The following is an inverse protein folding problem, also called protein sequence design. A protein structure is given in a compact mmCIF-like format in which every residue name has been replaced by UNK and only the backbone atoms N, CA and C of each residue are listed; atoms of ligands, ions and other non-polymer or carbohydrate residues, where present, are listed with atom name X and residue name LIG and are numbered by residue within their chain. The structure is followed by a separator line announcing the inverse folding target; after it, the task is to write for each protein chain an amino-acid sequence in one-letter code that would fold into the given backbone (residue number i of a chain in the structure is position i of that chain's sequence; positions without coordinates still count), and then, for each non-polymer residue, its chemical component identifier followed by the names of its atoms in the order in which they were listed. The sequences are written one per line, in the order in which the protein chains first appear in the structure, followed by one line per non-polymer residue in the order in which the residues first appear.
data_IF_974292281567
#
_entry.id   IF_974292281567
#
_cell.length_a   1.000
_cell.length_b   1.000
_cell.length_c   1.000
_cell.angle_alpha   90.00
_cell.angle_beta   90.00
_cell.angle_gamma   90.00
#
_symmetry.space_group_name_H-M   'P 1'
#
loop_
_entity.id
_entity.type
_entity.pdbx_description
1 polymer ?
#
# COMPACT_ATOMS: atom_id res chain seq x y z
N UNK A 1 -28.88 -24.87 31.32
CA UNK A 1 -27.46 -25.01 30.61
C UNK A 1 -26.58 -23.90 30.16
N UNK A 2 -25.83 -22.98 31.00
CA UNK A 2 -25.27 -21.76 31.01
C UNK A 2 -24.62 -22.00 29.77
N UNK A 3 -24.25 -21.37 28.74
CA UNK A 3 -23.53 -20.92 27.68
C UNK A 3 -22.27 -19.93 28.53
N UNK A 4 -21.22 -20.73 28.84
CA UNK A 4 -19.93 -20.02 29.42
C UNK A 4 -19.70 -19.19 28.25
N UNK A 5 -19.52 -17.85 28.12
CA UNK A 5 -19.26 -16.91 27.30
C UNK A 5 -17.71 -17.37 27.68
N UNK A 6 -16.55 -17.04 26.96
CA UNK A 6 -15.60 -16.91 26.58
C UNK A 6 -15.19 -15.19 26.40
N UNK A 7 -14.72 -15.37 27.54
CA UNK A 7 -13.89 -13.56 27.63
C UNK A 7 -12.62 -14.09 26.73
N UNK A 8 -12.60 -13.14 25.78
CA UNK A 8 -11.45 -13.51 24.82
C UNK A 8 -9.99 -12.62 25.23
N UNK A 9 -9.28 -13.38 26.20
CA UNK A 9 -8.19 -12.23 26.91
C UNK A 9 -7.05 -11.75 25.46
N UNK A 10 -6.56 -11.19 25.88
CA UNK A 10 -5.64 -10.30 24.87
C UNK A 10 -4.56 -11.40 25.07
N UNK A 11 -4.11 -11.27 23.51
CA UNK A 11 -3.04 -12.73 23.24
C UNK A 11 -1.98 -11.60 23.89
N UNK A 12 -1.12 -12.31 24.66
CA UNK A 12 0.52 -12.29 25.69
C UNK A 12 1.28 -12.05 24.04
N UNK A 13 1.06 -11.08 23.61
CA UNK A 13 1.92 -10.87 22.66
C UNK A 13 3.44 -10.00 23.09
N UNK A 14 4.74 -10.61 22.35
CA UNK A 14 5.69 -9.45 22.60
C UNK A 14 6.37 -9.21 21.57
N UNK A 15 7.05 -8.21 21.39
CA UNK A 15 7.70 -7.36 20.18
C UNK A 15 8.54 -8.52 19.19
N UNK A 16 9.08 -9.57 19.79
CA UNK A 16 9.37 -10.17 18.37
C UNK A 16 8.71 -11.70 18.55
N UNK A 17 7.47 -11.48 18.88
CA UNK A 17 5.95 -12.41 18.50
C UNK A 17 5.27 -11.62 17.18
N UNK A 18 5.19 -10.40 17.50
CA UNK A 18 4.66 -9.09 16.76
C UNK A 18 5.50 -8.98 15.23
N UNK A 19 6.72 -8.79 15.29
CA UNK A 19 7.82 -9.02 14.54
C UNK A 19 7.94 -10.00 13.33
N UNK A 20 7.63 -11.16 14.23
CA UNK A 20 7.81 -12.44 13.12
C UNK A 20 6.31 -12.76 12.31
N UNK A 21 5.41 -12.52 12.95
CA UNK A 21 4.09 -12.25 12.49
C UNK A 21 4.01 -11.38 11.39
N UNK A 22 4.52 -10.31 11.55
CA UNK A 22 4.05 -8.82 10.50
C UNK A 22 5.27 -9.80 9.17
N UNK A 23 6.20 -10.17 9.68
CA UNK A 23 7.22 -10.82 8.33
C UNK A 23 6.44 -11.65 7.37
N UNK A 24 5.99 -12.82 8.53
CA UNK A 24 4.98 -13.63 7.32
C UNK A 24 3.89 -13.83 7.09
N UNK A 25 3.12 -12.46 7.75
CA UNK A 25 1.89 -12.04 6.95
C UNK A 25 2.20 -11.00 5.98
N UNK A 26 3.35 -9.90 5.92
CA UNK A 26 4.00 -10.02 4.54
C UNK A 26 4.06 -10.06 3.85
N UNK A 27 4.89 -11.13 4.00
CA UNK A 27 5.13 -12.18 2.63
C UNK A 27 3.54 -12.76 2.09
N UNK A 28 2.81 -13.20 2.60
CA UNK A 28 1.42 -13.75 2.33
C UNK A 28 0.43 -12.47 1.62
N UNK A 29 0.44 -11.23 2.25
CA UNK A 29 -0.04 -10.97 1.51
C UNK A 29 0.84 -10.21 0.08
N UNK A 30 1.67 -10.10 0.39
CA UNK A 30 2.69 -9.62 -1.03
C UNK A 30 2.76 -8.16 -0.62
N UNK A 31 2.67 -7.38 0.20
CA UNK A 31 2.79 -6.32 0.79
C UNK A 31 4.44 -5.47 0.64
N UNK A 32 4.43 -4.33 0.13
CA UNK A 32 3.70 -3.03 0.15
C UNK A 32 2.30 -2.70 -1.01
N UNK A 33 1.26 -2.73 -0.62
CA UNK A 33 0.31 -1.45 -0.78
C UNK A 33 0.36 -0.58 0.22
N UNK A 34 0.20 0.51 -0.80
CA UNK A 34 -0.85 1.24 -1.04
C UNK A 34 -0.75 1.32 -3.26
N UNK A 35 -2.06 1.20 -4.14
CA UNK A 35 -2.31 1.33 -5.11
C UNK A 35 -2.03 2.88 -5.15
N UNK A 36 -2.09 4.18 -4.61
CA UNK A 36 -1.70 5.20 -4.90
C UNK A 36 -0.84 5.95 -3.78
N UNK A 37 0.07 7.41 -4.01
CA UNK A 37 0.49 8.21 -3.10
C UNK A 37 0.90 8.18 -1.86
N UNK A 38 1.35 7.00 -2.18
CA UNK A 38 2.20 6.85 -0.66
C UNK A 38 2.05 5.99 0.30
N UNK A 39 2.92 5.10 1.10
CA UNK A 39 2.31 4.20 2.18
C UNK A 39 1.44 4.18 3.14
N UNK A 40 1.47 5.25 3.82
CA UNK A 40 0.33 5.63 4.96
C UNK A 40 -0.76 6.69 4.30
N UNK A 41 -2.02 5.79 4.74
CA UNK A 41 -3.63 6.53 4.76
C UNK A 41 -3.32 7.74 5.14
N UNK A 42 -4.29 9.13 4.33
CA UNK A 42 -4.20 9.99 5.10
C UNK A 42 -5.27 10.64 6.17
N UNK A 43 -4.88 10.14 7.49
CA UNK A 43 -5.51 9.89 7.99
C UNK A 43 -5.98 12.03 8.78
N UNK A 44 -6.79 12.24 8.11
CA UNK A 44 -6.84 13.83 8.43
C UNK A 44 -8.49 14.14 8.98
N UNK A 45 -8.27 15.42 9.30
CA UNK A 45 -9.87 15.94 10.12
C UNK A 45 -11.07 15.97 8.89
N UNK A 46 -10.65 15.76 7.83
CA UNK A 46 -11.61 15.73 6.55
C UNK A 46 -12.07 13.88 6.34
N UNK A 47 -11.28 13.25 6.37
CA UNK A 47 -11.68 11.88 6.78
C UNK A 47 -12.26 11.69 8.06
N UNK A 48 -12.00 12.09 9.37
CA UNK A 48 -13.08 11.45 10.18
C UNK A 48 -14.68 12.78 10.35
N UNK A 49 -14.35 13.82 9.79
CA UNK A 49 -15.64 14.58 9.83
C UNK A 49 -16.28 13.46 8.51
N UNK A 50 -15.91 12.80 7.38
CA UNK A 50 -16.72 11.98 6.42
C UNK A 50 -17.18 10.75 7.18
N UNK A 51 -16.88 10.21 8.43
CA UNK A 51 -17.15 9.62 9.22
C UNK A 51 -18.29 9.52 10.06
N UNK A 52 -18.11 10.45 10.63
CA UNK A 52 -19.69 11.01 11.58
C UNK A 52 -20.86 11.86 10.51
N UNK A 53 -20.54 12.18 9.25
CA UNK A 53 -21.52 13.20 8.56
C UNK A 53 -22.37 12.36 8.11
N UNK A 54 -22.87 12.76 6.92
CA UNK A 54 -23.88 12.03 5.80
C UNK A 54 -23.97 10.54 5.96
N UNK A 55 -24.85 9.46 5.60
CA UNK A 55 -24.74 8.18 5.21
C UNK A 55 -23.84 8.16 3.77
N UNK A 56 -23.89 9.19 2.75
CA UNK A 56 -23.11 9.32 1.56
C UNK A 56 -21.33 9.74 2.23
N UNK A 57 -21.48 10.46 3.34
CA UNK A 57 -19.93 10.96 3.66
C UNK A 57 -19.18 9.80 4.30
N UNK A 58 -19.79 8.81 4.90
CA UNK A 58 -19.76 7.31 5.82
C UNK A 58 -19.22 6.78 4.30
N UNK A 59 -20.26 6.13 3.35
CA UNK A 59 -19.82 5.55 2.34
C UNK A 59 -18.34 5.75 1.38
N UNK A 60 -18.21 7.47 1.39
CA UNK A 60 -16.72 8.12 0.68
C UNK A 60 -15.78 7.59 1.72
N UNK A 61 -15.90 7.85 3.09
CA UNK A 61 -14.78 7.56 3.82
C UNK A 61 -14.61 6.03 3.98
N UNK A 62 -15.40 4.93 3.94
CA UNK A 62 -15.14 3.69 3.40
C UNK A 62 -14.50 3.12 2.15
N UNK A 63 -14.90 4.02 1.08
CA UNK A 63 -14.32 3.82 -0.43
C UNK A 63 -13.04 4.33 -0.13
N UNK A 64 -12.38 5.29 0.38
CA UNK A 64 -11.54 5.98 0.44
C UNK A 64 -10.55 4.88 1.31
N UNK A 65 -10.90 4.35 1.73
CA UNK A 65 -10.05 2.77 3.02
C UNK A 65 -10.08 1.48 1.78
N UNK A 66 -11.00 1.04 1.37
CA UNK A 66 -11.14 0.15 0.13
C UNK A 66 -10.21 0.69 -1.42
N UNK A 67 -9.82 1.79 -1.48
CA UNK A 67 -8.95 2.29 -2.86
C UNK A 67 -7.80 2.36 -2.37
N UNK A 68 -7.51 2.87 -1.17
CA UNK A 68 -5.66 2.60 -0.33
C UNK A 68 -5.25 1.06 -0.10
N UNK A 69 -6.12 0.22 0.01
CA UNK A 69 -6.21 -0.93 0.17
C UNK A 69 -5.83 -1.45 -1.57
N UNK A 70 -6.56 -0.91 -2.50
CA UNK A 70 -6.12 -1.13 -3.87
C UNK A 70 -7.48 -2.76 -4.02
N UNK A 71 -8.45 -2.95 -3.63
CA UNK A 71 -9.33 -3.79 -3.40
C UNK A 71 -10.36 -3.46 -4.72
N UNK A 72 -10.51 -4.76 -5.23
CA UNK A 72 -11.84 -4.64 -6.24
C UNK A 72 -12.81 -5.57 -5.67
N UNK A 73 -13.50 -4.80 -4.68
CA UNK A 73 -14.78 -5.16 -4.76
C UNK A 73 -15.94 -4.74 -5.44
N UNK A 74 -17.14 -5.07 -5.52
CA UNK A 74 -17.92 -4.54 -5.67
C UNK A 74 -18.91 -3.39 -5.07
N UNK A 75 -19.97 -3.75 -4.19
CA UNK A 75 -20.58 -2.47 -2.95
C UNK A 75 -19.38 -3.01 -2.02
N UNK A 76 -19.32 -1.83 -1.23
CA UNK A 76 -18.62 -1.64 0.03
C UNK A 76 -19.94 -0.75 0.72
N UNK A 77 -21.10 -1.61 1.80
CA UNK A 77 -22.19 -0.67 2.28
C UNK A 77 -21.93 -0.26 3.36
N UNK A 78 -21.91 0.62 3.85
CA UNK A 78 -21.66 0.67 6.20
C UNK A 78 -22.69 1.05 6.21
N UNK A 79 -23.13 0.84 7.51
CA UNK A 79 -24.65 0.93 8.36
C UNK A 79 -23.91 0.69 9.83
N UNK A 80 -25.39 1.46 10.32
CA UNK A 80 -24.99 1.25 11.87
C UNK A 80 -25.72 0.50 12.79
N UNK A 81 -25.68 -0.37 13.77
CA UNK A 81 -26.55 -1.40 13.86
C UNK A 81 -26.58 -1.54 15.79
N UNK A 82 -27.67 -0.83 16.45
CA UNK A 82 -27.82 -0.71 17.55
C UNK A 82 -27.88 -2.52 18.61
N UNK A 83 -27.45 -2.37 19.65
CA UNK A 83 -27.46 -3.07 20.58
C UNK A 83 -26.45 -4.84 20.13
N UNK A 84 -25.31 -4.21 19.81
CA UNK A 84 -24.54 -5.40 19.44
C UNK A 84 -23.21 -5.04 20.51
N UNK A 85 -22.46 -6.26 20.83
CA UNK A 85 -21.39 -5.70 21.73
C UNK A 85 -20.51 -5.31 21.30
N UNK A 86 -19.89 -6.33 19.78
CA UNK A 86 -19.09 -6.30 18.96
C UNK A 86 -18.63 -4.29 18.31
N UNK A 87 -17.37 -3.77 17.69
CA UNK A 87 -17.55 -2.46 17.69
C UNK A 87 -18.15 -2.56 15.86
N UNK A 88 -17.60 -3.55 15.63
CA UNK A 88 -18.34 -4.32 14.29
C UNK A 88 -18.41 -4.91 13.44
N UNK A 89 -18.55 -5.24 12.26
CA UNK A 89 -18.95 -6.65 12.04
C UNK A 89 -18.78 -6.76 10.32
N UNK A 90 -18.86 -7.71 9.53
CA UNK A 90 -17.93 -7.68 8.10
C UNK A 90 -19.16 -8.60 7.74
N UNK A 91 -20.70 -8.83 6.43
CA UNK A 91 -20.96 -9.65 5.74
C UNK A 91 -20.48 -9.62 4.52
N UNK A 92 -20.62 -11.07 3.47
CA UNK A 92 -20.69 -11.11 1.86
C UNK A 92 -21.94 -11.38 1.65
N UNK A 93 -22.34 -10.91 0.59
CA UNK A 93 -23.36 -11.61 -0.42
C UNK A 93 -23.27 -11.18 -1.62
N UNK A 94 -22.86 -12.43 -2.48
CA UNK A 94 -22.15 -12.23 -3.59
C UNK A 94 -21.15 -11.47 -3.68
N UNK A 95 -20.81 -10.31 -4.92
CA UNK A 95 -19.83 -9.62 -4.86
C UNK A 95 -19.92 -8.34 -3.93
N UNK A 96 -20.40 -8.27 -2.90
CA UNK A 96 -20.47 -7.13 -1.89
C UNK A 96 -20.56 -7.21 -0.88
N UNK A 97 -19.73 -6.32 -0.06
CA UNK A 97 -19.56 -6.32 1.27
C UNK A 97 -20.27 -5.60 2.30
N UNK A 98 -20.85 -5.71 3.01
CA UNK A 98 -21.57 -5.17 4.58
C UNK A 98 -21.46 -4.78 5.38
N UNK A 99 -20.88 -3.80 6.09
CA UNK A 99 -19.96 -3.29 7.46
C UNK A 99 -21.12 -3.05 8.33
N UNK A 100 -21.29 -3.49 9.10
CA UNK A 100 -22.17 -3.01 10.68
C UNK A 100 -21.24 -2.57 11.88
N UNK A 101 -21.51 -1.25 11.61
CA UNK A 101 -20.79 -0.53 12.73
C UNK A 101 -21.52 -0.80 14.19
N UNK A 102 -21.38 -0.35 15.53
CA UNK A 102 -22.26 -0.12 16.43
C UNK A 102 -22.17 1.02 16.54
N UNK A 103 -24.08 1.43 16.87
CA UNK A 103 -24.73 2.76 16.89
C UNK A 103 -24.09 3.54 17.91
N UNK A 104 -23.25 3.14 18.87
CA UNK A 104 -22.43 3.47 19.87
C UNK A 104 -21.17 4.39 19.40
N UNK A 105 -20.72 4.07 18.48
CA UNK A 105 -19.45 4.32 17.77
C UNK A 105 -20.25 5.87 16.50
N UNK A 106 -21.15 6.45 16.79
CA UNK A 106 -22.21 6.97 15.63
C UNK A 106 -21.08 8.75 14.95
N UNK A 107 -21.35 9.16 16.56
CA UNK A 107 -20.60 10.44 17.04
C UNK A 107 -18.90 10.48 16.68
N UNK A 108 -18.47 9.50 17.09
CA UNK A 108 -17.28 9.31 17.22
C UNK A 108 -15.96 8.41 15.37
N UNK A 109 -15.71 9.45 15.43
CA UNK A 109 -14.83 9.61 13.95
C UNK A 109 -13.44 8.66 13.15
N UNK A 110 -13.06 8.77 14.83
CA UNK A 110 -11.91 7.90 15.11
C UNK A 110 -12.04 6.74 15.30
N UNK A 111 -12.97 6.50 16.51
CA UNK A 111 -13.89 4.81 16.31
C UNK A 111 -14.45 4.58 14.94
N UNK A 112 -15.32 5.32 14.04
CA UNK A 112 -15.44 4.46 12.99
C UNK A 112 -14.43 4.76 12.08
N UNK A 113 -13.46 5.27 11.50
CA UNK A 113 -11.89 5.00 11.17
C UNK A 113 -11.43 4.00 11.35
N UNK A 114 -11.12 3.52 12.73
CA UNK A 114 -10.35 2.57 13.24
C UNK A 114 -11.55 1.04 12.89
N UNK A 115 -12.93 1.18 12.99
CA UNK A 115 -13.73 -0.15 12.59
C UNK A 115 -13.39 -0.03 11.01
N UNK A 116 -13.40 0.75 10.41
CA UNK A 116 -13.23 0.71 8.61
C UNK A 116 -12.14 0.40 8.44
N UNK A 117 -11.06 0.73 9.11
CA UNK A 117 -9.73 0.15 8.89
C UNK A 117 -9.36 -1.92 9.47
N UNK A 118 -10.00 -1.91 10.22
CA UNK A 118 -10.18 -3.44 10.93
C UNK A 118 -10.97 -3.97 9.67
N UNK A 119 -12.43 -3.66 9.69
CA UNK A 119 -13.13 -4.82 9.13
C UNK A 119 -12.91 -4.49 6.96
N UNK A 120 -12.06 -3.48 6.49
CA UNK A 120 -11.60 -3.30 5.50
C UNK A 120 -10.55 -4.74 5.51
N UNK A 121 -9.73 -4.34 6.25
CA UNK A 121 -8.40 -5.83 6.28
C UNK A 121 -9.20 -6.77 6.61
N UNK A 122 -10.00 -7.53 7.31
CA UNK A 122 -10.46 -8.53 6.51
C UNK A 122 -11.46 -8.58 5.32
N UNK A 123 -11.42 -7.54 4.58
CA UNK A 123 -11.98 -8.07 2.98
C UNK A 123 -10.70 -8.32 2.78
N UNK A 124 -9.27 -7.56 2.53
CA UNK A 124 -8.25 -7.84 1.93
C UNK A 124 -7.94 -8.92 2.34
N UNK A 125 -7.57 -9.82 3.20
CA UNK A 125 -7.29 -11.29 3.70
C UNK A 125 -7.94 -12.27 3.06
N UNK A 126 -9.11 -12.09 3.16
CA UNK A 126 -9.95 -13.26 2.53
C UNK A 126 -9.84 -12.78 0.64
N UNK A 127 -10.03 -11.52 0.56
CA UNK A 127 -9.25 -11.39 -1.13
C UNK A 127 -7.87 -12.05 -1.71
N UNK A 128 -6.86 -12.24 -0.78
CA UNK A 128 -5.85 -12.60 -0.44
C UNK A 128 -5.63 -14.20 -0.08
N UNK A 129 -6.68 -14.56 -0.15
CA UNK A 129 -7.09 -15.92 0.37
C UNK A 129 -5.64 -16.66 1.64
N UNK A 130 -5.86 -15.21 2.51
CA UNK A 130 -4.65 -15.50 4.12
C UNK A 130 -5.45 -15.51 5.37
N UNK A 131 -6.24 -16.39 5.71
CA UNK A 131 -6.80 -16.38 6.76
C UNK A 131 -8.16 -17.27 6.69
N UNK A 132 -8.97 -17.39 7.80
CA UNK A 132 -10.51 -18.10 7.79
C UNK A 132 -10.85 -16.87 8.50
N UNK A 133 -12.44 -16.90 8.71
CA UNK A 133 -12.83 -15.58 9.14
C UNK A 133 -13.40 -16.33 10.55
N UNK A 134 -13.27 -16.06 11.70
CA UNK A 134 -13.33 -15.64 13.22
C UNK A 134 -12.98 -16.47 13.98
N UNK A 135 -11.67 -16.34 14.21
CA UNK A 135 -10.68 -16.80 15.20
C UNK A 135 -10.14 -15.71 16.20
N UNK A 136 -9.65 -15.82 17.51
CA UNK A 136 -8.86 -14.43 18.27
C UNK A 136 -7.57 -14.04 17.08
N UNK A 137 -7.02 -15.49 17.08
CA UNK A 137 -5.70 -15.49 15.98
C UNK A 137 -5.86 -14.99 14.82
N UNK A 138 -7.18 -14.91 14.14
CA UNK A 138 -7.41 -13.88 12.57
C UNK A 138 -7.49 -13.17 13.40
N UNK A 139 -8.31 -12.67 14.03
CA UNK A 139 -8.50 -11.10 14.43
C UNK A 139 -7.39 -10.27 14.80
N UNK A 140 -5.90 -10.79 15.35
CA UNK A 140 -4.73 -10.30 15.21
C UNK A 140 -4.17 -10.37 14.04
N UNK A 141 -4.09 -11.32 13.43
CA UNK A 141 -3.68 -10.90 11.92
C UNK A 141 -4.85 -9.63 11.41
N UNK A 142 -5.55 -9.62 11.31
CA UNK A 142 -6.43 -8.52 10.72
C UNK A 142 -5.73 -7.09 11.28
N UNK A 143 -5.05 -6.86 12.85
CA UNK A 143 -4.57 -5.61 13.63
C UNK A 143 -3.83 -5.36 12.63
N UNK A 144 -2.48 -6.44 12.83
CA UNK A 144 -1.61 -6.27 11.62
C UNK A 144 -0.96 -6.39 10.12
N UNK A 145 -2.50 -6.33 9.63
CA UNK A 145 -2.64 -6.48 8.01
C UNK A 145 -3.13 -4.89 8.41
N UNK A 146 -3.77 -4.16 9.16
CA UNK A 146 -3.86 -2.53 8.99
C UNK A 146 -2.87 -2.19 9.30
N UNK A 147 -1.62 -2.09 10.36
CA UNK A 147 -0.27 -1.72 10.27
C UNK A 147 0.70 -2.14 8.89
N UNK A 148 0.64 -2.97 7.84
CA UNK A 148 1.26 -3.36 7.23
C UNK A 148 0.43 -2.79 5.88
N UNK A 149 -1.06 -2.37 6.18
CA UNK A 149 -1.41 -1.44 4.48
C UNK A 149 -1.73 -0.29 4.73
N UNK A 150 -0.78 -0.05 5.96
CA UNK A 150 -0.76 1.88 6.64
C UNK A 150 -1.85 2.30 6.47
N UNK A 151 -2.48 1.54 7.11
CA UNK A 151 -3.87 2.07 7.55
C UNK A 151 -3.97 2.36 9.22
N UNK A 152 -2.74 2.16 9.95
CA UNK A 152 -2.26 1.47 11.69
C UNK A 152 -2.97 3.78 12.14
N UNK A 153 -2.70 4.73 11.22
CA UNK A 153 -3.10 6.13 12.12
C UNK A 153 -4.35 5.89 12.16
N UNK A 154 -4.51 5.44 11.74
CA UNK A 154 -7.02 5.27 12.00
C UNK A 154 -6.78 4.43 13.19
N UNK A 155 -6.13 3.07 13.24
CA UNK A 155 -6.61 2.56 14.96
C UNK A 155 -5.98 3.24 16.09
N UNK A 156 -4.64 3.89 15.86
CA UNK A 156 -4.01 4.47 16.62
C UNK A 156 -4.49 5.76 17.01
N UNK A 157 -5.48 6.38 16.32
CA UNK A 157 -6.06 7.44 16.47
C UNK A 157 -6.92 7.36 17.37
N UNK A 158 -7.66 6.05 17.49
CA UNK A 158 -8.98 5.89 18.11
C UNK A 158 -8.54 5.44 19.66
N UNK A 159 -7.56 5.08 20.10
CA UNK A 159 -6.92 4.57 21.13
C UNK A 159 -7.62 6.09 22.21
N UNK A 160 -8.87 5.56 22.97
CA UNK A 160 -9.39 6.78 24.39
C UNK A 160 -9.18 6.18 25.45
N UNK A 161 -8.64 7.73 26.08
CA UNK A 161 -8.63 6.90 27.71
C UNK A 161 -9.50 7.42 28.06
N UNK A 162 -10.11 6.20 28.92
CA UNK A 162 -11.15 6.17 30.53
C UNK A 162 -10.76 5.87 31.86
N UNK A 163 -11.29 7.06 32.21
CA UNK A 163 -11.40 7.23 33.82
C UNK A 163 -12.09 5.99 34.59
N UNK A 164 -11.35 4.78 34.83
CA UNK A 164 -12.40 4.13 35.55
C UNK A 164 -12.34 4.60 37.14
N UNK A 165 -13.11 3.97 37.74
CA UNK A 165 -13.58 4.61 39.70
C UNK A 165 -13.46 2.88 39.87
N UNK A 166 -12.35 2.71 40.62
CA UNK A 166 -12.53 1.30 41.28
C UNK A 166 -12.04 1.54 42.33
N UNK A 167 -12.46 1.06 43.91
CA UNK A 167 -12.04 1.40 45.28
C UNK A 167 -11.39 2.81 45.63
N UNK A 168 -12.42 4.09 45.01
CA UNK A 168 -12.10 5.10 45.01
C UNK A 168 -11.17 5.96 44.76
N UNK A 169 -10.53 5.18 43.88
CA UNK A 169 -9.85 5.72 42.78
C UNK A 169 -9.80 5.75 41.38
N UNK A 170 -9.27 6.84 40.51
CA UNK A 170 -9.52 7.06 39.56
C UNK A 170 -8.13 6.22 38.88
N UNK A 171 -8.72 5.35 37.98
CA UNK A 171 -7.66 4.95 37.03
C UNK A 171 -7.88 4.99 36.01
N UNK A 172 -6.71 5.66 34.97
CA UNK A 172 -6.65 5.92 33.90
C UNK A 172 -6.48 4.81 32.83
N UNK A 173 -7.80 4.30 31.87
CA UNK A 173 -7.82 2.74 31.07
C UNK A 173 -7.80 3.24 29.34
N UNK A 174 -7.08 2.57 29.15
CA UNK A 174 -6.82 3.09 27.34
C UNK A 174 -7.41 1.95 26.83
N UNK A 175 -8.63 2.58 26.23
CA UNK A 175 -9.10 1.49 25.33
C UNK A 175 -8.75 1.81 23.64
N UNK A 176 -8.34 0.43 23.00
CA UNK A 176 -8.22 0.16 21.61
C UNK A 176 -9.23 -0.65 21.04
N UNK A 177 -9.62 -0.37 19.94
CA UNK A 177 -10.60 -1.16 18.93
C UNK A 177 -9.84 -2.60 18.22
N UNK A 178 -9.49 -3.38 18.43
CA UNK A 178 -8.40 -4.59 18.10
C UNK A 178 -8.50 -5.20 19.27
N UNK A 179 -7.25 -6.65 18.87
CA UNK A 179 -7.19 -7.80 19.66
C UNK A 179 -5.49 -7.23 20.13
N UNK A 180 -5.02 -7.09 19.67
CA UNK A 180 -3.60 -6.76 20.07
C UNK A 180 -3.66 -5.38 20.96
N UNK A 181 -2.59 -5.38 22.05
CA UNK A 181 -2.67 -4.89 23.22
C UNK A 181 -1.93 -3.65 22.85
N UNK A 182 -2.63 -1.76 23.18
CA UNK A 182 -1.71 -0.68 22.49
C UNK A 182 -0.98 -0.77 22.50
N UNK A 183 0.49 -1.15 23.24
CA UNK A 183 1.56 -1.04 23.24
C UNK A 183 2.22 -1.72 21.90
N UNK A 184 1.32 -2.73 21.71
CA UNK A 184 2.12 -3.67 20.29
C UNK A 184 1.57 -3.48 19.29
N UNK A 185 0.15 -2.70 19.10
CA UNK A 185 -0.04 -1.92 18.15
C UNK A 185 1.32 -0.61 17.64
N UNK A 186 1.30 0.05 18.95
CA UNK A 186 2.08 0.74 18.55
C UNK A 186 3.41 0.60 17.89
N UNK A 187 3.83 -0.54 18.55
CA UNK A 187 5.32 -1.44 18.13
C UNK A 187 4.89 -2.03 16.72
N UNK A 188 4.26 -2.57 16.56
CA UNK A 188 3.83 -2.64 15.12
C UNK A 188 4.03 -1.64 14.16
N UNK A 189 3.33 -0.62 14.06
CA UNK A 189 3.00 0.60 13.35
C UNK A 189 4.36 1.01 13.11
N UNK A 190 5.37 1.60 14.05
CA UNK A 190 6.81 1.90 14.39
C UNK A 190 7.51 0.95 13.75
N UNK A 191 7.78 -0.54 13.87
CA UNK A 191 8.15 -1.63 12.84
C UNK A 191 7.82 -1.61 12.02
N UNK A 192 6.55 -1.50 11.16
CA UNK A 192 6.28 -0.95 9.89
C UNK A 192 6.73 -0.32 9.05
N UNK A 193 6.63 1.13 9.86
CA UNK A 193 7.20 2.46 9.48
C UNK A 193 8.57 2.60 9.52
N UNK A 194 9.49 2.18 10.43
CA UNK A 194 10.98 1.73 10.39
C UNK A 194 11.61 1.30 9.25
N UNK A 195 10.70 -0.13 8.92
CA UNK A 195 11.42 -1.37 7.93
C UNK A 195 11.06 -0.57 6.23
N UNK A 196 9.94 0.05 6.62
CA UNK A 196 9.57 0.24 5.21
C UNK A 196 10.42 1.75 4.90
N UNK A 197 11.08 2.36 5.24
CA UNK A 197 12.07 3.75 5.28
C UNK A 197 10.90 4.97 5.34
N UNK A 198 9.43 5.34 5.63
CA UNK A 198 8.82 6.18 5.57
C UNK A 198 9.20 7.56 6.28
N UNK A 199 10.30 7.60 7.07
CA UNK A 199 10.45 8.87 7.59
C UNK A 199 9.63 8.98 8.99
N UNK A 200 10.55 9.50 9.75
CA UNK A 200 9.78 9.93 11.21
C UNK A 200 9.18 11.30 11.00
N UNK A 201 9.07 12.15 10.46
CA UNK A 201 7.96 12.86 9.97
C UNK A 201 6.60 12.80 9.67
N UNK A 202 6.91 11.68 8.59
CA UNK A 202 5.57 11.06 7.77
C UNK A 202 4.90 10.45 8.65
N UNK A 203 5.68 9.25 9.61
CA UNK A 203 4.97 8.26 10.38
C UNK A 203 4.18 9.00 11.62
N UNK A 204 4.87 10.49 12.30
CA UNK A 204 3.59 11.17 13.10
C UNK A 204 2.85 12.20 12.61
N UNK A 205 3.02 12.04 11.38
CA UNK A 205 2.16 13.66 10.72
C UNK A 205 0.98 13.62 10.89
N UNK A 206 -0.39 12.40 10.68
CA UNK A 206 -1.41 12.06 10.69
C UNK A 206 -1.80 11.30 12.17
N UNK A 207 -1.01 11.02 13.24
CA UNK A 207 -1.12 10.71 14.13
C UNK A 207 -1.70 11.80 15.48
N UNK A 208 -2.46 11.15 16.32
CA UNK A 208 -3.19 11.87 17.49
C UNK A 208 -1.73 12.32 18.62
N UNK A 209 -2.40 13.45 18.62
CA UNK A 209 -1.37 13.54 20.36
C UNK A 209 -1.36 12.42 20.89
N UNK A 210 -2.30 11.48 21.35
CA UNK A 210 -2.21 10.46 22.71
C UNK A 210 -1.07 9.51 21.57
N UNK A 211 -1.14 9.08 20.54
CA UNK A 211 -0.75 8.06 19.77
C UNK A 211 0.60 8.46 19.59
N UNK A 212 0.97 9.92 19.33
CA UNK A 212 2.19 9.96 18.36
C UNK A 212 3.86 10.25 19.40
N UNK A 213 3.09 10.53 21.21
CA UNK A 213 4.55 10.52 22.04
C UNK A 213 4.52 8.78 21.96
N UNK A 214 3.85 8.41 22.10
CA UNK A 214 5.13 6.24 22.35
C UNK A 214 5.23 6.10 20.75
N UNK A 215 4.42 6.40 19.84
CA UNK A 215 5.46 5.89 18.06
C UNK A 215 6.55 6.83 18.47
N UNK A 216 6.81 8.01 18.70
CA UNK A 216 8.19 8.12 18.55
C UNK A 216 9.11 8.04 19.26
N UNK A 217 9.00 7.50 20.45
CA UNK A 217 9.82 7.04 21.51
C UNK A 217 10.12 5.44 20.78
N UNK A 218 9.53 4.71 20.46
CA UNK A 218 9.31 3.49 19.63
C UNK A 218 10.46 3.82 18.22
N UNK A 219 10.00 4.59 17.79
CA UNK A 219 10.54 5.10 16.41
C UNK A 219 12.39 5.10 16.28
N UNK A 220 12.54 5.86 17.56
CA UNK A 220 13.72 6.05 18.07
C UNK A 220 15.00 5.01 18.45
N UNK A 221 14.01 4.20 19.53
CA UNK A 221 14.35 3.23 19.90
C UNK A 221 14.75 2.01 19.04
N UNK A 222 13.78 1.91 18.10
CA UNK A 222 14.74 0.90 17.17
C UNK A 222 15.26 1.60 16.02
N UNK A 223 15.73 2.67 15.83
CA UNK A 223 16.61 3.01 15.05
C UNK A 223 18.00 3.17 15.63
N UNK A 224 18.19 3.26 16.94
CA UNK A 224 19.17 3.34 17.75
C UNK A 224 19.75 1.82 18.17
N UNK A 225 18.63 0.78 18.04
CA UNK A 225 18.53 -0.31 17.70
C UNK A 225 19.45 -1.24 16.52
N UNK A 226 19.12 -0.26 15.64
CA UNK A 226 19.58 -0.68 14.43
C UNK A 226 21.42 -0.58 14.47
N UNK A 227 21.51 0.65 14.45
CA UNK A 227 22.81 1.35 14.96
C UNK A 227 23.66 0.54 15.48
N UNK A 228 22.87 0.04 16.44
CA UNK A 228 23.95 -1.12 17.86
C UNK A 228 23.62 -2.69 17.20
N UNK A 229 23.24 -2.78 16.06
CA UNK A 229 23.22 -4.38 15.19
C UNK A 229 22.36 -5.21 16.66
N UNK A 230 21.62 -4.72 17.33
CA UNK A 230 20.11 -5.20 17.87
C UNK A 230 19.48 -6.09 17.67
N UNK A 231 18.59 -5.52 16.50
CA UNK A 231 17.62 -5.26 16.18
C UNK A 231 17.59 -6.08 13.82
N UNK A 232 17.15 -7.07 13.71
CA UNK A 232 17.17 -7.16 12.23
C UNK A 232 15.80 -6.46 11.64
N UNK A 233 16.04 -5.73 10.50
CA UNK A 233 14.61 -5.16 10.04
C UNK A 233 13.87 -6.15 9.44
N UNK A 234 12.80 -5.86 8.96
CA UNK A 234 11.90 -7.17 8.14
C UNK A 234 13.21 -8.10 7.25
N UNK A 235 12.84 -9.18 7.08
CA UNK A 235 13.45 -9.69 5.96
C UNK A 235 12.82 -9.57 4.89
N UNK A 236 11.86 -8.21 4.54
CA UNK A 236 11.43 -8.03 3.55
C UNK A 236 12.31 -7.37 2.83
N UNK A 237 13.36 -7.72 1.47
CA UNK A 237 14.11 -7.14 0.52
C UNK A 237 13.78 -5.85 0.00
N UNK A 238 13.48 -4.65 1.29
CA UNK A 238 13.61 -3.42 0.72
C UNK A 238 13.02 -3.33 -0.51
N UNK A 239 11.78 -3.29 -1.08
CA UNK A 239 11.58 -2.88 -2.54
C UNK A 239 12.68 -1.60 -3.06
N UNK A 240 13.20 -2.57 -3.82
CA UNK A 240 14.04 -1.58 -4.89
C UNK A 240 12.98 -0.75 -5.56
N UNK A 241 13.51 0.31 -5.31
CA UNK A 241 12.60 1.66 -6.01
C UNK A 241 11.93 1.12 -6.96
N UNK A 242 10.13 1.43 -7.25
CA UNK A 242 9.63 0.45 -7.94
C UNK A 242 8.68 1.98 -8.83
N UNK A 243 8.43 1.47 -9.92
CA UNK A 243 7.72 2.41 -10.95
C UNK A 243 6.37 1.64 -10.93
N UNK A 244 5.19 2.98 -11.30
CA UNK A 244 3.80 2.21 -11.18
C UNK A 244 3.67 2.71 -12.40
N UNK A 245 2.91 1.50 -13.51
CA UNK A 245 2.74 1.43 -14.86
C UNK A 245 1.11 1.15 -15.18
N UNK A 246 0.57 2.00 -15.80
CA UNK A 246 -0.92 1.40 -16.05
C UNK A 246 -0.72 0.19 -16.87
N UNK A 247 -2.16 -0.92 -16.26
CA UNK A 247 -2.30 -1.79 -17.35
C UNK A 247 -3.02 -1.97 -18.66
N UNK A 248 -2.39 -2.53 -20.00
CA UNK A 248 -3.10 -2.36 -20.92
C UNK A 248 -4.59 -3.06 -21.39
N UNK A 249 -5.04 -3.39 -20.08
CA UNK A 249 -5.93 -3.78 -20.54
C UNK A 249 -7.08 -2.66 -20.36
N UNK A 250 -8.86 -2.98 -20.57
CA UNK A 250 -9.71 -1.36 -20.03
C UNK A 250 -9.48 -1.12 -18.62
N UNK A 251 -9.15 -1.99 -17.44
CA UNK A 251 -8.98 -1.14 -15.99
C UNK A 251 -8.32 -0.24 -16.21
N UNK A 252 -7.27 -0.17 -16.74
CA UNK A 252 -5.77 0.93 -16.65
C UNK A 252 -5.64 0.78 -15.02
N UNK A 253 -5.50 -0.31 -14.39
CA UNK A 253 -5.02 -0.58 -13.16
C UNK A 253 -3.38 0.23 -13.03
N UNK A 254 -3.27 0.40 -11.79
CA UNK A 254 -1.76 1.00 -11.62
C UNK A 254 -1.56 -0.31 -11.22
N UNK A 255 -0.24 -0.86 -11.68
CA UNK A 255 0.51 -2.03 -11.44
C UNK A 255 2.15 -1.49 -10.68
N UNK A 256 2.49 -1.88 -9.48
CA UNK A 256 4.15 -1.21 -9.20
C UNK A 256 4.65 -2.49 -10.11
N UNK A 257 5.97 -2.36 -10.51
CA UNK A 257 7.09 -3.17 -10.86
C UNK A 257 8.16 -2.38 -10.22
N UNK A 258 9.52 -3.63 -10.06
CA UNK A 258 10.62 -3.23 -9.52
C UNK A 258 11.09 -2.39 -10.51
N UNK A 259 11.88 -1.00 -10.16
CA UNK A 259 12.49 -0.20 -11.13
C UNK A 259 14.31 -0.76 -11.17
N UNK A 260 14.42 -0.39 -12.42
CA UNK A 260 15.54 -1.01 -13.05
C UNK A 260 15.81 -2.26 -13.13
N UNK A 261 14.73 -3.29 -12.77
CA UNK A 261 14.21 -4.44 -13.11
C UNK A 261 13.48 -4.65 -14.29
N UNK A 262 13.89 -5.37 -15.22
CA UNK A 262 13.32 -6.51 -16.34
C UNK A 262 12.57 -7.65 -16.25
N UNK A 263 11.05 -7.00 -16.44
CA UNK A 263 10.36 -8.60 -16.06
C UNK A 263 8.49 -8.46 -16.84
N UNK A 264 7.89 -9.32 -16.11
CA UNK A 264 6.62 -8.99 -16.95
C UNK A 264 5.43 -9.25 -15.40
N UNK A 265 4.56 -8.71 -15.47
CA UNK A 265 3.71 -8.04 -14.57
C UNK A 265 2.10 -8.52 -15.36
N UNK A 266 1.45 -9.44 -14.29
CA UNK A 266 -0.29 -9.65 -14.90
C UNK A 266 -0.82 -8.60 -13.83
N UNK A 267 -1.82 -8.39 -14.49
CA UNK A 267 -2.88 -7.56 -13.85
C UNK A 267 -3.88 -8.09 -13.07
N UNK A 268 -4.34 -8.14 -11.96
CA UNK A 268 -5.02 -8.71 -10.87
C UNK A 268 -6.65 -8.62 -11.48
N UNK A 269 -6.71 -7.53 -12.00
CA UNK A 269 -7.92 -7.38 -11.90
C UNK A 269 -8.40 -8.35 -13.80
N UNK A 270 -7.94 -7.65 -14.33
CA UNK A 270 -8.52 -8.24 -16.01
C UNK A 270 -7.38 -9.48 -16.48
N UNK A 271 -6.60 -9.96 -15.80
CA UNK A 271 -5.57 -10.60 -15.88
C UNK A 271 -4.41 -10.40 -17.14
N UNK A 272 -4.52 -9.25 -17.73
CA UNK A 272 -3.23 -8.92 -18.95
C UNK A 272 -2.13 -8.67 -18.34
N UNK A 273 -1.24 -9.56 -19.21
CA UNK A 273 0.18 -9.53 -18.58
C UNK A 273 1.11 -8.35 -19.79
N UNK A 274 1.80 -7.56 -19.29
CA UNK A 274 2.73 -6.50 -19.80
C UNK A 274 3.96 -6.59 -19.37
N UNK A 275 5.09 -6.69 -20.16
CA UNK A 275 6.59 -6.62 -20.14
C UNK A 275 6.65 -4.91 -19.47
N UNK A 276 7.90 -4.84 -18.50
CA UNK A 276 8.17 -3.95 -17.49
C UNK A 276 9.90 -3.56 -17.98
N UNK A 277 10.39 -2.68 -18.01
CA UNK A 277 12.36 -2.42 -17.93
C UNK A 277 12.65 -1.61 -16.87
N UNK A 278 11.95 -1.32 -15.78
CA UNK A 278 12.61 -0.84 -14.52
C UNK A 278 12.22 0.74 -14.94
N UNK A 279 12.01 1.04 -15.98
CA UNK A 279 12.34 2.91 -16.02
C UNK A 279 10.59 2.84 -16.62
N UNK A 280 9.66 2.15 -17.11
CA UNK A 280 8.59 2.32 -17.09
C UNK A 280 7.84 0.94 -17.98
N UNK A 281 6.71 1.24 -19.08
CA UNK A 281 6.39 0.14 -19.59
C UNK A 281 7.31 -0.10 -20.82
N UNK A 282 7.14 -1.62 -21.38
CA UNK A 282 7.84 -1.88 -22.60
C UNK A 282 6.87 -1.63 -23.27
N UNK A 283 6.46 -1.54 -24.26
CA UNK A 283 5.25 -1.78 -25.35
C UNK A 283 5.80 -2.55 -26.19
N UNK A 284 5.80 -3.79 -25.77
CA UNK A 284 5.45 -4.90 -27.09
C UNK A 284 4.86 -5.08 -27.85
N UNK A 285 5.29 -4.14 -29.10
CA UNK A 285 4.51 -4.72 -30.49
C UNK A 285 4.94 -5.74 -31.03
N UNK A 286 3.27 -6.35 -31.21
CA UNK A 286 3.71 -8.08 -31.66
C UNK A 286 4.53 -7.89 -33.22
N UNK A 287 5.42 -8.46 -32.62
CA UNK A 287 6.81 -9.00 -34.27
C UNK A 287 7.45 -8.13 -34.72
N UNK A 288 8.44 -7.04 -33.69
CA UNK A 288 9.85 -6.53 -34.34
C UNK A 288 10.74 -7.37 -33.81
N UNK A 289 11.87 -7.76 -34.98
CA UNK A 289 13.00 -7.86 -34.40
C UNK A 289 13.70 -7.11 -34.83
N UNK A 290 14.67 -6.26 -33.90
CA UNK A 290 15.78 -5.24 -34.24
C UNK A 290 17.04 -5.66 -34.79
N UNK A 291 17.14 -5.72 -35.62
CA UNK A 291 18.17 -6.51 -35.78
C UNK A 291 19.93 -4.96 -35.89
N UNK A 292 21.15 -4.68 -35.12
CA UNK A 292 21.94 -3.68 -35.25
C UNK A 292 22.42 -4.50 -36.23
N UNK A 293 22.64 -3.04 -37.61
CA UNK A 293 23.77 -3.10 -38.34
C UNK A 293 25.09 -2.31 -38.57
N UNK A 294 25.88 -3.13 -37.87
CA UNK A 294 27.19 -2.73 -38.03
C UNK A 294 27.76 -2.10 -39.38
N UNK A 295 27.59 -0.81 -40.11
CA UNK A 295 28.45 -0.38 -41.46
C UNK A 295 29.94 -0.15 -40.97
N UNK A 296 30.53 -0.37 -41.68
CA UNK A 296 32.13 -0.52 -41.56
C UNK A 296 32.41 0.71 -42.68
N UNK A 297 32.99 1.92 -42.06
CA UNK A 297 33.83 2.89 -42.74
C UNK A 297 35.08 3.37 -41.89
N UNK A 298 36.22 2.83 -42.64
CA UNK A 298 37.41 2.97 -42.00
C UNK A 298 37.84 3.62 -40.71
N UNK A 299 37.31 5.09 -40.26
CA UNK A 299 37.29 6.24 -39.95
C UNK A 299 36.58 6.98 -38.83
N UNK A 300 35.16 6.36 -38.58
CA UNK A 300 34.05 6.32 -37.55
C UNK A 300 33.71 5.33 -37.40
N UNK A 301 33.94 4.89 -36.01
CA UNK A 301 33.26 4.40 -35.18
C UNK A 301 32.05 4.56 -34.66
N UNK A 302 30.75 5.10 -34.89
CA UNK A 302 29.63 5.47 -34.25
C UNK A 302 28.91 4.41 -34.35
N UNK A 303 27.99 3.77 -33.50
CA UNK A 303 26.62 3.02 -33.32
C UNK A 303 25.07 3.94 -33.42
N UNK A 304 24.82 4.25 -34.74
CA UNK A 304 23.33 4.78 -35.36
C UNK A 304 22.42 4.15 -34.96
N UNK A 305 21.12 4.19 -34.33
CA UNK A 305 20.08 3.42 -34.13
C UNK A 305 18.86 4.19 -35.13
N UNK A 306 19.25 3.73 -36.17
CA UNK A 306 18.42 3.50 -37.26
C UNK A 306 17.12 3.28 -37.38
N UNK A 307 15.97 3.43 -37.15
CA UNK A 307 14.08 3.48 -37.23
C UNK A 307 14.80 2.90 -38.76
N UNK A 308 14.12 1.78 -39.43
CA UNK A 308 14.51 1.60 -40.81
C UNK A 308 12.54 1.32 -41.00
N UNK A 309 11.75 2.13 -41.51
CA UNK A 309 10.43 1.18 -42.00
C UNK A 309 10.92 1.11 -43.44
N UNK A 310 11.02 -0.82 -43.57
CA UNK A 310 11.29 -1.67 -44.90
C UNK A 310 9.85 -2.31 -45.07
N UNK A 311 9.29 -1.17 -45.40
CA UNK A 311 7.61 -1.71 -45.74
C UNK A 311 7.08 -1.75 -47.73
N UNK A 312 8.11 -0.45 -48.21
CA UNK A 312 7.49 -0.20 -49.06
C UNK A 312 8.40 0.70 -50.10
N UNK A 313 9.65 0.36 -49.83
CA UNK A 313 10.85 0.96 -51.37
C UNK A 313 11.20 -0.19 -51.53
N UNK A 314 11.49 0.28 -52.66
CA UNK A 314 12.04 -0.49 -53.83
C UNK A 314 14.12 -0.18 -53.85
N UNK A 315 14.77 -1.32 -54.09
CA UNK A 315 16.18 -1.15 -54.04
C UNK A 315 16.97 0.18 -54.03
N UNK A 316 16.59 0.65 -55.28
CA UNK A 316 16.90 2.08 -55.90
C UNK A 316 16.73 3.50 -55.03
N UNK A 317 15.33 3.42 -54.51
CA UNK A 317 15.03 4.10 -53.22
C UNK A 317 15.99 3.93 -51.65
N UNK A 318 15.57 2.79 -51.47
CA UNK A 318 17.01 2.91 -50.35
C UNK A 318 18.39 3.42 -50.20
N UNK A 319 18.81 2.69 -51.37
CA UNK A 319 20.28 3.61 -51.66
C UNK A 319 19.83 5.37 -51.62
N UNK A 320 18.86 5.85 -52.40
CA UNK A 320 18.90 7.51 -52.45
C UNK A 320 18.89 7.94 -51.40
N UNK A 321 17.58 7.13 -49.96
CA UNK A 321 17.62 7.19 -48.76
C UNK A 321 18.66 7.63 -47.86
N UNK A 322 19.23 6.20 -47.86
CA UNK A 322 20.60 6.51 -47.30
C UNK A 322 21.75 7.38 -47.54
N UNK A 323 21.83 7.55 -48.81
CA UNK A 323 22.69 8.98 -49.29
C UNK A 323 22.34 10.10 -48.61
N UNK A 324 20.91 10.29 -48.54
CA UNK A 324 20.54 11.55 -47.71
C UNK A 324 20.60 11.90 -46.33
N UNK A 325 20.23 10.59 -45.50
CA UNK A 325 20.04 10.64 -44.70
C UNK A 325 22.18 10.91 -43.83
N UNK A 326 22.79 10.31 -44.90
CA UNK A 326 24.46 10.60 -44.64
C UNK A 326 24.67 12.37 -45.20
N UNK A 327 24.28 12.90 -46.34
CA UNK A 327 24.17 14.34 -46.62
C UNK A 327 23.79 15.64 -45.04
N UNK A 328 22.64 14.99 -44.63
CA UNK A 328 22.21 15.79 -43.87
C UNK A 328 22.46 15.58 -42.46
N UNK A 329 23.62 14.57 -42.28
CA UNK A 329 24.46 14.01 -41.21
C UNK A 329 26.10 15.33 -40.70
N UNK A 330 26.25 15.24 -42.45
CA UNK A 330 27.24 15.89 -42.95
C UNK A 330 27.22 18.02 -42.64
N UNK A 331 25.91 18.22 -42.57
CA UNK A 331 25.25 19.48 -42.37
C UNK A 331 25.12 20.05 -40.92
N UNK A 332 25.14 18.93 -39.76
CA UNK A 332 24.90 19.01 -38.89
C UNK A 332 26.20 19.96 -37.61
N UNK A 333 27.31 20.72 -38.32
CA UNK A 333 28.73 20.68 -37.43
C UNK A 333 29.57 22.13 -38.66
N UNK A 334 28.55 22.83 -37.88
CA UNK A 334 29.61 24.09 -38.41
C UNK A 334 28.75 25.29 -36.93
N UNK A 335 30.00 25.70 -36.07
CA UNK A 335 29.82 26.40 -34.94
C UNK A 335 29.59 28.14 -35.36
N UNK A 336 28.74 28.81 -34.86
CA UNK A 336 28.21 29.54 -34.89
C UNK A 336 28.44 30.17 -33.41
N UNK A 337 29.79 30.84 -33.24
CA UNK A 337 30.13 31.78 -31.98
C UNK A 337 29.48 33.16 -32.57
N UNK A 338 28.95 33.81 -31.57
CA UNK A 338 28.91 35.76 -31.64
C UNK A 338 28.14 36.02 -32.82
N UNK A 339 27.52 37.27 -32.47
CA UNK A 339 27.65 38.33 -32.26
C UNK A 339 25.84 39.22 -32.03
N UNK A 340 25.43 39.33 -30.80
CA UNK A 340 24.86 40.59 -30.34
C UNK A 340 24.29 40.49 -29.05
#
# INVERSE_FOLDING_TARGET
MSSGRASYSVVEATPGWVAGRLEALAGDLMLPCPVRDGFLFRADEEFYEACTGSVVSLQQAARKVIEHLGLACGAVVVGFRSGVEHAGSIQRKGGDWFIEISERFRGDGYAIGAVLAHECCHILLVERGVGEMGSAVDEVHVDLAVMLTGLGALTLNAITERTRFGEGQAVRVYQSLGYLSIGMLEYAYAYVADALGVGRERALRDLSDSARGSVRFLLVERAMGRVMGRERGLAYQGLGSHVVVPCVGECRQRLRVPAGAVGKVRCPECGHARGFDGRGCVVAARGERVKMVRVGVPELTALYRVRVFLGSLSLPEKVVYLALVAAIGWFGSSPLRGLH
#
